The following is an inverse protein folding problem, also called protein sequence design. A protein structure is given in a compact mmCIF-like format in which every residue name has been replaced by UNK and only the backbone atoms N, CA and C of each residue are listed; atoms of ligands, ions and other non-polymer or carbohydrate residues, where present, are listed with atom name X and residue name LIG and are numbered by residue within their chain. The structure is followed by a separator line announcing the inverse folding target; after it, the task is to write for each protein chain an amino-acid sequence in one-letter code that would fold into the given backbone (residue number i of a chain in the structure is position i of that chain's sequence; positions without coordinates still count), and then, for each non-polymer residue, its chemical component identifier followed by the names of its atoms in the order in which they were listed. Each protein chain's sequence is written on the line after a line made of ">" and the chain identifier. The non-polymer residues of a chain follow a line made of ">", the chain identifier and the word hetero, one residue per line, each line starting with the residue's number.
data_IF_483529701577
#
_entry.id   IF_483529701577
#
_cell.length_a   1.000
_cell.length_b   1.000
_cell.length_c   1.000
_cell.angle_alpha   90.00
_cell.angle_beta   90.00
_cell.angle_gamma   90.00
#
_symmetry.space_group_name_H-M   'P 1'
#
loop_
_entity.id
_entity.type
_entity.pdbx_description
1 polymer ?
#
# COMPACT_ATOMS: atom_id res chain seq x y z
N UNK A 1 -23.74 -9.70 -30.45
CA UNK A 1 -23.99 -9.98 -29.10
C UNK A 1 -22.87 -9.16 -28.46
N UNK A 2 -23.03 -8.18 -27.37
CA UNK A 2 -22.49 -7.59 -26.40
C UNK A 2 -22.30 -8.07 -25.10
N UNK A 3 -21.11 -8.23 -24.50
CA UNK A 3 -20.61 -7.81 -23.13
C UNK A 3 -20.31 -8.90 -22.28
N UNK A 4 -18.79 -9.30 -22.43
CA UNK A 4 -17.91 -9.28 -20.89
C UNK A 4 -16.58 -9.10 -21.16
N UNK A 5 -16.33 -8.10 -20.33
CA UNK A 5 -14.93 -7.74 -20.67
C UNK A 5 -14.18 -8.82 -19.82
N UNK A 6 -13.08 -9.12 -20.43
CA UNK A 6 -12.15 -10.45 -19.98
C UNK A 6 -10.92 -9.29 -19.45
N UNK A 7 -11.16 -8.26 -18.95
CA UNK A 7 -9.57 -7.20 -18.37
C UNK A 7 -9.28 -8.17 -16.66
N UNK A 8 -9.50 -8.99 -16.46
CA UNK A 8 -9.66 -8.98 -15.28
C UNK A 8 -7.96 -10.19 -15.27
N UNK A 9 -6.96 -8.96 -14.58
CA UNK A 9 -5.73 -9.95 -14.62
C UNK A 9 -5.84 -10.86 -13.48
N UNK A 10 -5.62 -12.18 -13.96
CA UNK A 10 -5.34 -13.88 -13.02
C UNK A 10 -5.18 -13.21 -11.71
N UNK A 11 -5.68 -13.75 -10.60
CA UNK A 11 -5.21 -13.83 -9.01
C UNK A 11 -4.16 -14.63 -8.79
N UNK A 12 -2.58 -14.58 -9.42
CA UNK A 12 -2.13 -15.15 -9.19
C UNK A 12 -0.89 -14.37 -8.14
N UNK A 13 0.16 -15.11 -7.27
CA UNK A 13 1.27 -14.51 -6.61
C UNK A 13 1.92 -13.04 -7.90
N UNK A 14 1.95 -13.66 -8.66
CA UNK A 14 2.46 -12.01 -9.76
C UNK A 14 1.51 -11.05 -9.89
N UNK A 15 0.66 -11.32 -10.07
CA UNK A 15 -0.45 -10.03 -10.12
C UNK A 15 -0.51 -9.86 -8.50
N UNK A 16 -0.95 -10.48 -7.58
CA UNK A 16 -0.53 -10.10 -6.23
C UNK A 16 0.99 -8.93 -5.83
N UNK A 17 1.28 -9.92 -6.25
CA UNK A 17 2.88 -8.73 -5.61
C UNK A 17 3.01 -7.40 -6.99
N UNK A 18 2.70 -7.50 -8.08
CA UNK A 18 2.23 -6.32 -8.86
C UNK A 18 1.22 -5.80 -8.64
N UNK A 19 0.48 -5.76 -8.04
CA UNK A 19 -0.60 -4.69 -7.03
C UNK A 19 -0.37 -4.26 -5.86
N UNK A 20 0.38 -5.16 -4.97
CA UNK A 20 1.54 -4.40 -3.82
C UNK A 20 2.33 -3.78 -4.58
N UNK A 21 3.15 -3.51 -5.39
CA UNK A 21 4.21 -2.59 -5.99
C UNK A 21 3.80 -1.14 -6.62
N UNK A 22 2.55 -1.46 -7.07
CA UNK A 22 1.92 -0.49 -7.37
C UNK A 22 1.13 0.52 -6.51
N UNK A 23 0.42 -0.19 -5.55
CA UNK A 23 0.45 0.25 -4.32
C UNK A 23 1.63 1.02 -3.84
N UNK A 24 2.81 0.59 -3.36
CA UNK A 24 3.88 0.95 -2.48
C UNK A 24 4.02 2.57 -3.95
N UNK A 25 4.10 2.46 -5.05
CA UNK A 25 4.26 3.60 -6.11
C UNK A 25 3.49 4.58 -5.59
N UNK A 26 2.12 4.29 -5.65
CA UNK A 26 1.20 5.07 -5.58
C UNK A 26 1.29 5.90 -3.84
N UNK A 27 1.45 5.22 -2.98
CA UNK A 27 1.75 5.87 -1.30
C UNK A 27 3.33 6.65 -1.62
N UNK A 28 4.00 6.17 -2.52
CA UNK A 28 4.93 6.93 -2.65
C UNK A 28 5.01 8.75 -3.38
N UNK A 29 4.18 8.54 -4.58
CA UNK A 29 3.52 9.49 -5.28
C UNK A 29 3.12 10.47 -4.71
N UNK A 30 2.15 9.70 -3.28
CA UNK A 30 0.74 10.54 -2.67
C UNK A 30 1.64 11.71 -1.97
N UNK A 31 2.57 10.76 -1.04
CA UNK A 31 3.52 11.50 0.02
C UNK A 31 4.44 12.17 -0.03
N UNK A 32 5.24 12.21 -1.43
CA UNK A 32 5.84 13.60 -2.22
C UNK A 32 4.52 14.50 -2.44
N UNK A 33 3.60 14.80 -2.84
CA UNK A 33 3.39 15.93 -2.91
C UNK A 33 2.61 16.49 -1.68
N UNK A 34 2.82 15.84 -0.41
CA UNK A 34 2.78 16.63 1.15
C UNK A 34 3.46 17.47 1.46
N UNK A 35 2.81 18.38 2.67
CA UNK A 35 4.12 19.45 3.10
C UNK A 35 4.63 17.98 4.28
N UNK A 36 6.06 18.71 4.97
CA UNK A 36 6.94 17.96 5.59
C UNK A 36 6.26 17.17 6.64
N UNK A 37 5.77 18.21 7.18
CA UNK A 37 5.14 17.63 8.79
C UNK A 37 3.77 16.41 8.44
N UNK A 38 3.23 16.90 6.92
CA UNK A 38 2.10 15.65 6.66
C UNK A 38 2.44 14.46 5.91
N UNK A 39 4.14 14.35 5.48
CA UNK A 39 4.91 13.17 5.18
C UNK A 39 4.73 12.06 6.06
N UNK A 40 5.62 12.73 7.58
CA UNK A 40 5.67 12.21 8.58
C UNK A 40 4.24 10.85 9.18
N UNK A 41 3.40 12.52 9.43
CA UNK A 41 2.02 12.00 10.05
C UNK A 41 1.31 10.64 8.68
N UNK A 42 1.41 10.78 7.63
CA UNK A 42 1.15 9.62 6.56
C UNK A 42 2.06 8.31 6.81
N UNK A 43 2.90 8.70 7.17
CA UNK A 43 3.57 7.28 7.43
C UNK A 43 3.63 6.49 8.88
N UNK A 44 3.77 7.67 9.91
CA UNK A 44 3.11 7.26 11.62
C UNK A 44 1.51 6.07 11.31
N UNK A 45 0.55 7.13 10.37
CA UNK A 45 -0.49 6.46 10.23
C UNK A 45 -0.82 4.91 9.70
N UNK A 46 -0.07 4.80 8.74
CA UNK A 46 0.46 3.17 8.17
C UNK A 46 0.59 2.38 9.01
N UNK A 47 1.99 3.00 9.95
CA UNK A 47 2.79 2.03 10.47
C UNK A 47 1.30 1.61 12.08
N UNK A 48 0.35 2.42 12.36
CA UNK A 48 -0.83 2.50 13.24
C UNK A 48 -2.26 1.34 12.72
N UNK A 49 -2.06 1.95 11.64
CA UNK A 49 -2.92 0.64 10.94
C UNK A 49 -2.40 -0.75 10.91
N UNK A 50 -1.19 -0.88 10.48
CA UNK A 50 -0.09 -2.25 10.34
C UNK A 50 -0.84 -2.79 12.16
N UNK A 51 -0.22 -2.22 13.26
CA UNK A 51 -0.49 -2.66 14.56
C UNK A 51 -2.29 -2.95 14.65
N UNK A 52 -2.57 -2.23 14.10
CA UNK A 52 -4.36 -3.17 14.30
C UNK A 52 -4.41 -3.93 13.53
N UNK A 53 -4.19 -4.33 12.10
CA UNK A 53 -4.17 -5.41 11.96
C UNK A 53 -3.60 -7.29 12.48
N UNK A 54 -2.27 -6.28 12.55
CA UNK A 54 -1.63 -7.88 13.68
C UNK A 54 -2.04 -8.07 14.95
N UNK A 55 -2.68 -6.62 15.83
CA UNK A 55 -3.89 -7.29 17.25
C UNK A 55 -4.66 -8.29 16.51
N UNK A 56 -5.44 -8.41 15.31
CA UNK A 56 -6.63 -9.18 14.78
C UNK A 56 -6.18 -10.05 14.48
N UNK A 57 -5.16 -10.60 14.41
CA UNK A 57 -4.12 -11.71 13.87
C UNK A 57 -4.23 -11.15 12.28
N UNK A 58 -4.40 -10.48 11.76
CA UNK A 58 -4.54 -9.91 10.16
C UNK A 58 -3.14 -10.33 9.21
N UNK A 59 -2.05 -10.88 9.40
CA UNK A 59 -0.90 -10.76 9.36
C UNK A 59 -0.18 -10.28 7.96
N UNK A 60 -1.25 -10.97 6.99
CA UNK A 60 -0.91 -10.22 5.57
C UNK A 60 -0.73 -8.98 5.08
N UNK A 61 -2.45 -8.66 5.92
CA UNK A 61 -2.77 -7.12 5.78
C UNK A 61 -1.50 -6.01 6.63
N UNK A 62 -1.39 -6.58 8.05
CA UNK A 62 -0.40 -6.02 8.35
C UNK A 62 1.03 -5.54 7.48
N UNK A 63 0.97 -6.95 6.79
CA UNK A 63 2.42 -6.88 6.03
C UNK A 63 2.54 -5.84 5.24
N UNK A 64 1.50 -5.61 4.14
CA UNK A 64 1.53 -5.03 3.23
C UNK A 64 1.24 -3.44 3.36
N UNK A 65 0.64 -3.10 4.83
CA UNK A 65 0.19 -1.97 5.22
C UNK A 65 2.17 -1.79 6.25
N UNK A 66 2.98 -2.15 6.29
CA UNK A 66 3.94 -1.96 6.69
C UNK A 66 5.12 -1.70 5.70
N UNK A 67 4.85 -2.79 4.17
CA UNK A 67 5.39 -2.35 3.06
C UNK A 67 4.66 -0.89 2.45
N UNK A 68 3.81 -0.27 2.90
CA UNK A 68 3.31 0.61 2.51
C UNK A 68 3.90 2.07 2.99
N UNK A 69 4.29 1.46 4.54
CA UNK A 69 5.07 2.58 5.36
C UNK A 69 6.67 2.86 5.11
N UNK A 70 7.47 1.88 4.62
CA UNK A 70 8.41 1.82 4.45
C UNK A 70 8.30 2.85 2.89
N UNK A 71 7.67 2.31 2.14
CA UNK A 71 7.05 3.65 0.87
C UNK A 71 7.24 4.96 0.83
N UNK A 72 6.11 4.95 2.22
CA UNK A 72 5.67 6.70 2.41
C UNK A 72 7.44 7.25 3.24
N UNK A 73 7.57 6.27 3.94
CA UNK A 73 9.50 6.81 4.56
C UNK A 73 10.36 7.17 3.86
N UNK A 74 10.59 6.38 2.49
CA UNK A 74 11.05 6.53 1.42
C UNK A 74 11.32 7.82 0.77
N UNK A 75 9.68 8.02 0.64
CA UNK A 75 9.30 9.45 -0.16
C UNK A 75 9.45 10.46 0.76
N UNK A 76 9.58 10.75 2.00
CA UNK A 76 9.95 11.72 2.16
C UNK A 76 11.60 11.94 3.13
N UNK A 77 12.04 11.18 2.53
CA UNK A 77 13.92 11.50 3.14
C UNK A 77 14.60 11.65 1.81
#
# INVERSE_FOLDING_TARGET
>A
MSNANDNTLPLTAETANAIVNALGALVFATVRQLPADKQAAFANDLARLAKNEERQGQTATETILLDMHRAAVAAAS
#
